data_IF_491566179408
#
_entry.id   IF_491566179408
#
_cell.length_a   1.000
_cell.length_b   1.000
_cell.length_c   1.000
_cell.angle_alpha   90.00
_cell.angle_beta   90.00
_cell.angle_gamma   90.00
#
_symmetry.space_group_name_H-M   'P 1'
#
loop_
_entity.id
_entity.type
_entity.pdbx_description
1 polymer ?
#
# COMPACT_ATOMS: atom_id res chain seq x y z
N UNK A 1 -0.49 17.69 4.01
CA UNK A 1 0.46 16.81 4.77
C UNK A 1 1.15 16.22 3.32
N UNK A 2 2.62 16.08 3.69
CA UNK A 2 3.24 15.14 1.85
C UNK A 2 2.81 13.92 1.98
N UNK A 3 2.29 13.18 0.85
CA UNK A 3 2.06 12.03 0.50
C UNK A 3 2.73 10.93 0.63
N UNK A 4 2.77 9.69 1.16
CA UNK A 4 3.87 8.83 1.24
C UNK A 4 3.41 7.41 0.16
N UNK A 5 4.16 7.15 -0.85
CA UNK A 5 3.90 6.29 -1.86
C UNK A 5 4.53 4.74 -1.22
N UNK A 6 3.65 4.02 -1.88
CA UNK A 6 4.13 2.64 -1.62
C UNK A 6 4.14 1.67 -2.61
N UNK A 7 4.97 0.29 -2.56
CA UNK A 7 4.60 -0.81 -3.95
C UNK A 7 4.16 -2.17 -3.08
N UNK A 8 2.96 -2.74 -3.19
CA UNK A 8 3.12 -3.86 -2.84
C UNK A 8 3.83 -4.97 -3.16
N UNK A 9 4.66 -5.33 -2.43
CA UNK A 9 5.34 -6.56 -2.54
C UNK A 9 4.82 -7.96 -2.20
N UNK A 10 4.09 -8.11 -1.80
CA UNK A 10 3.01 -9.52 -1.68
C UNK A 10 1.61 -9.62 -0.92
N UNK A 11 1.10 -10.27 -1.33
CA UNK A 11 -0.64 -10.23 -0.87
C UNK A 11 -0.68 -11.67 -0.03
N UNK A 12 -0.69 -11.89 1.06
CA UNK A 12 -0.97 -13.03 1.69
C UNK A 12 -2.31 -13.13 2.78
N UNK A 13 -3.24 -13.41 2.19
CA UNK A 13 -4.75 -13.70 2.76
C UNK A 13 -5.43 -12.49 2.57
N UNK A 14 -5.70 -12.21 3.80
CA UNK A 14 -6.37 -10.55 4.09
C UNK A 14 -5.19 -9.57 4.23
N UNK A 15 -3.47 -9.89 4.57
CA UNK A 15 -2.89 -9.13 4.48
C UNK A 15 -1.91 -8.63 3.28
N UNK A 16 -1.49 -7.51 2.93
CA UNK A 16 -0.15 -6.96 1.94
C UNK A 16 0.66 -6.76 2.87
N UNK A 17 1.97 -6.76 1.82
CA UNK A 17 3.15 -6.46 2.65
C UNK A 17 3.65 -5.14 1.69
N UNK A 18 4.29 -4.09 1.97
CA UNK A 18 4.24 -2.68 1.58
C UNK A 18 5.58 -2.40 1.50
N UNK A 19 6.13 -1.65 0.72
CA UNK A 19 7.35 -1.15 1.33
C UNK A 19 7.34 0.34 0.17
N UNK A 20 8.07 0.98 1.28
CA UNK A 20 7.60 2.89 0.95
C UNK A 20 9.01 3.19 0.01
N UNK A 21 8.70 4.10 -0.72
CA UNK A 21 10.12 4.82 -1.67
C UNK A 21 11.09 4.53 -1.00
N UNK A 22 11.23 4.92 0.09
CA UNK A 22 13.05 5.08 0.99
C UNK A 22 13.39 3.64 1.36
N UNK A 23 12.14 2.56 1.62
CA UNK A 23 12.25 1.06 1.61
C UNK A 23 12.46 0.61 3.25
N UNK A 24 10.99 1.69 3.43
CA UNK A 24 10.35 1.20 5.18
C UNK A 24 9.26 -0.45 4.91
N UNK A 25 9.61 -1.02 5.26
CA UNK A 25 8.55 -2.70 4.89
C UNK A 25 7.00 -1.97 6.19
N UNK A 26 6.15 -2.16 5.64
CA UNK A 26 4.62 -1.91 6.54
C UNK A 26 3.84 -3.31 5.95
N UNK A 27 2.94 -3.98 6.45
CA UNK A 27 2.39 -4.72 6.65
C UNK A 27 1.01 -4.10 6.64
N UNK A 28 -0.45 -4.47 6.33
CA UNK A 28 -1.03 -3.74 6.27
C UNK A 28 -2.77 -4.85 5.75
N UNK A 29 -4.09 -4.58 6.36
CA UNK A 29 -4.74 -5.25 5.91
C UNK A 29 -5.55 -4.67 4.31
N UNK A 30 -5.77 -6.10 3.56
CA UNK A 30 -6.15 -5.42 2.47
C UNK A 30 -7.54 -5.06 2.71
N UNK A 31 -8.39 -5.19 3.59
CA UNK A 31 -9.68 -3.99 4.00
C UNK A 31 -9.42 -2.72 3.41
N UNK A 32 -8.17 -2.21 4.00
CA UNK A 32 -7.94 -0.49 3.98
C UNK A 32 -7.26 -0.30 2.64
N UNK A 33 -7.03 -1.28 1.81
CA UNK A 33 -6.49 -0.26 0.01
C UNK A 33 -7.66 -0.68 -0.54
N UNK A 34 -7.51 0.31 -1.52
CA UNK A 34 -8.37 0.13 -2.67
C UNK A 34 -8.85 -1.01 -3.24
N UNK A 35 -10.04 -1.40 -3.82
CA UNK A 35 -10.27 -2.21 -4.83
C UNK A 35 -9.24 -2.28 -5.67
N UNK A 36 -8.97 -3.37 -6.41
CA UNK A 36 -7.65 -3.67 -7.12
C UNK A 36 -6.80 -3.88 -7.26
N UNK A 37 -6.07 -3.50 -5.75
CA UNK A 37 -4.82 -3.58 -5.42
C UNK A 37 -4.12 -5.14 -4.97
N UNK A 38 -3.40 -5.32 -6.13
CA UNK A 38 -2.66 -6.28 -6.28
C UNK A 38 -1.02 -6.19 -5.91
N UNK A 39 -0.28 -7.38 -6.17
CA UNK A 39 1.41 -7.01 -6.73
C UNK A 39 1.83 -6.38 -7.46
N UNK A 40 2.45 -5.85 -6.76
CA UNK A 40 3.34 -4.21 -7.64
C UNK A 40 2.15 -3.35 -7.88
N UNK A 41 1.23 -2.83 -7.52
CA UNK A 41 0.80 -2.07 -7.17
C UNK A 41 1.08 -0.71 -6.67
N UNK A 42 1.02 0.60 -7.24
CA UNK A 42 1.44 1.09 -6.06
C UNK A 42 0.31 2.40 -5.69
N UNK A 43 0.56 2.51 -4.78
CA UNK A 43 -0.41 2.95 -3.63
C UNK A 43 0.02 4.56 -2.82
N UNK A 44 -0.92 5.33 -2.97
CA UNK A 44 -0.48 6.46 -2.38
C UNK A 44 -1.65 6.76 -0.78
N UNK A 45 -0.80 7.34 -0.09
CA UNK A 45 -1.05 7.76 1.07
C UNK A 45 -1.11 9.02 1.76
N UNK A 46 -2.65 9.55 1.72
CA UNK A 46 -2.19 10.83 1.98
C UNK A 46 -3.85 10.79 2.65
N UNK A 47 -3.56 12.19 4.01
CA UNK A 47 -4.66 12.06 5.18
C UNK A 47 -5.36 11.13 5.31
N UNK A 48 -4.40 10.12 5.79
CA UNK A 48 -5.72 8.61 5.86
C UNK A 48 -5.99 8.46 5.18
N UNK A 49 -5.96 8.50 3.51
CA UNK A 49 -6.75 7.75 2.30
C UNK A 49 -5.77 7.42 1.77
N UNK A 50 -5.82 5.91 0.97
CA UNK A 50 -5.28 5.36 0.61
C UNK A 50 -5.63 4.96 -1.41
N UNK A 51 -4.64 5.28 -2.22
CA UNK A 51 -4.96 5.54 -3.08
C UNK A 51 -4.09 4.75 -4.15
N UNK A 52 -4.87 4.07 -5.44
CA UNK A 52 -3.82 3.58 -6.40
C UNK A 52 -3.74 4.71 -7.45
N UNK A 53 -2.34 4.80 -7.30
CA UNK A 53 -2.11 5.92 -8.63
C UNK A 53 -1.42 4.95 -9.73
#
# INVERSE_FOLDING_TARGET
MNPIYYTVLSVNGDYAELITDDGQPHSITMFLLPEGTTVGSRLKLENFMWELV
#
